data_IF_863820783928
#
_entry.id   IF_863820783928
#
_cell.length_a   1.000
_cell.length_b   1.000
_cell.length_c   1.000
_cell.angle_alpha   90.00
_cell.angle_beta   90.00
_cell.angle_gamma   90.00
#
_symmetry.space_group_name_H-M   'P 1'
#
loop_
_entity.id
_entity.type
_entity.pdbx_description
1 polymer ?
2 non-polymer ?
3 water ?
#
# COMPACT_ATOMS: atom_id res chain seq x y z
N UNK A 20 3.34 -3.81 -6.73
CA UNK A 20 3.55 -4.55 -5.47
C UNK A 20 2.67 -4.11 -4.29
N UNK A 21 1.87 -3.06 -4.43
CA UNK A 21 0.94 -2.71 -3.37
C UNK A 21 -0.47 -2.70 -3.95
N UNK A 22 -1.39 -3.33 -3.23
CA UNK A 22 -2.77 -3.45 -3.70
C UNK A 22 -3.70 -2.86 -2.63
N UNK A 23 -4.55 -1.92 -3.04
CA UNK A 23 -5.56 -1.39 -2.14
C UNK A 23 -6.89 -1.96 -2.59
N UNK A 24 -7.60 -2.62 -1.70
CA UNK A 24 -8.92 -3.15 -2.06
C UNK A 24 -9.98 -2.24 -1.48
N UNK A 25 -10.80 -1.66 -2.35
CA UNK A 25 -11.85 -0.76 -1.91
C UNK A 25 -13.03 -1.60 -1.38
N UNK A 26 -12.92 -2.03 -0.14
CA UNK A 26 -13.86 -3.01 0.41
C UNK A 26 -15.19 -2.41 0.83
N UNK A 27 -15.17 -1.14 1.20
CA UNK A 27 -16.36 -0.51 1.77
C UNK A 27 -16.37 0.99 1.49
N UNK A 28 -17.43 1.66 1.93
CA UNK A 28 -17.61 3.03 1.56
C UNK A 28 -16.60 3.96 2.22
N UNK A 29 -16.16 3.61 3.42
CA UNK A 29 -15.16 4.40 4.13
C UNK A 29 -13.86 4.46 3.32
N UNK A 30 -13.41 3.31 2.85
CA UNK A 30 -12.17 3.25 2.08
C UNK A 30 -12.37 3.98 0.76
N UNK A 31 -13.58 3.90 0.23
CA UNK A 31 -13.87 4.55 -1.05
C UNK A 31 -13.76 6.06 -0.92
N UNK A 32 -14.33 6.61 0.15
CA UNK A 32 -14.28 8.05 0.40
C UNK A 32 -12.83 8.52 0.63
N UNK A 33 -12.06 7.75 1.40
CA UNK A 33 -10.65 8.10 1.59
C UNK A 33 -9.89 8.05 0.28
N UNK A 34 -10.20 7.07 -0.56
CA UNK A 34 -9.50 6.98 -1.83
C UNK A 34 -9.82 8.18 -2.72
N UNK A 35 -11.10 8.53 -2.80
CA UNK A 35 -11.53 9.68 -3.60
C UNK A 35 -10.93 10.96 -3.06
N UNK A 36 -10.92 11.12 -1.73
CA UNK A 36 -10.33 12.30 -1.14
C UNK A 36 -8.86 12.40 -1.50
N UNK A 37 -8.19 11.25 -1.50
CA UNK A 37 -6.78 11.16 -1.88
C UNK A 37 -6.57 11.57 -3.32
N UNK A 38 -7.46 11.13 -4.22
CA UNK A 38 -7.37 11.51 -5.62
C UNK A 38 -7.57 13.01 -5.79
N UNK A 39 -8.57 13.57 -5.12
CA UNK A 39 -8.90 14.98 -5.26
C UNK A 39 -7.81 15.85 -4.65
N UNK A 40 -7.15 15.35 -3.61
CA UNK A 40 -6.07 16.09 -2.97
C UNK A 40 -4.86 16.15 -3.90
N UNK A 41 -4.52 15.02 -4.50
CA UNK A 41 -3.43 14.96 -5.45
C UNK A 41 -3.74 15.80 -6.69
N UNK A 42 -4.99 15.76 -7.15
CA UNK A 42 -5.36 16.51 -8.35
C UNK A 42 -5.29 18.01 -8.07
N UNK A 43 -5.78 18.43 -6.92
CA UNK A 43 -5.75 19.84 -6.55
C UNK A 43 -4.30 20.35 -6.52
N UNK A 44 -3.39 19.54 -6.00
CA UNK A 44 -2.02 19.94 -5.76
C UNK A 44 -1.15 19.96 -7.03
N UNK A 45 -1.36 19.02 -7.94
CA UNK A 45 -0.50 18.97 -9.13
C UNK A 45 -1.07 18.20 -10.31
N UNK A 46 -2.39 18.06 -10.38
CA UNK A 46 -3.03 17.51 -11.57
C UNK A 46 -4.34 18.24 -11.78
N UNK A 47 -4.27 19.57 -11.83
CA UNK A 47 -5.46 20.40 -11.92
C UNK A 47 -6.32 20.10 -13.13
N UNK A 48 -5.70 19.58 -14.19
CA UNK A 48 -6.41 19.37 -15.44
C UNK A 48 -7.44 18.23 -15.43
N UNK A 49 -7.46 17.44 -14.36
CA UNK A 49 -8.42 16.33 -14.25
C UNK A 49 -9.19 16.34 -12.92
N UNK A 50 -8.99 17.39 -12.14
CA UNK A 50 -9.61 17.49 -10.83
C UNK A 50 -11.15 17.43 -10.93
N UNK A 51 -11.70 18.07 -11.95
CA UNK A 51 -13.14 18.14 -12.11
C UNK A 51 -13.68 16.82 -12.68
N UNK A 52 -13.06 16.31 -13.73
CA UNK A 52 -13.56 15.10 -14.36
C UNK A 52 -13.39 13.89 -13.43
N UNK A 53 -12.46 13.96 -12.49
CA UNK A 53 -12.28 12.87 -11.54
C UNK A 53 -13.57 12.59 -10.74
N UNK A 54 -14.30 13.63 -10.38
CA UNK A 54 -15.55 13.40 -9.63
C UNK A 54 -16.58 12.66 -10.47
N UNK A 55 -16.74 13.07 -11.73
CA UNK A 55 -17.68 12.41 -12.63
C UNK A 55 -17.29 10.96 -12.88
N UNK A 56 -15.99 10.72 -13.04
CA UNK A 56 -15.49 9.36 -13.24
C UNK A 56 -15.74 8.53 -12.01
N UNK A 57 -15.65 9.14 -10.84
CA UNK A 57 -15.92 8.39 -9.62
C UNK A 57 -17.37 7.90 -9.62
N UNK A 58 -18.30 8.77 -9.98
CA UNK A 58 -19.69 8.36 -10.01
C UNK A 58 -19.93 7.32 -11.10
N UNK A 59 -19.33 7.52 -12.27
CA UNK A 59 -19.54 6.65 -13.42
C UNK A 59 -19.01 5.23 -13.18
N UNK A 60 -17.84 5.14 -12.55
CA UNK A 60 -17.28 3.83 -12.20
C UNK A 60 -18.16 3.09 -11.19
N UNK A 61 -18.64 3.79 -10.15
CA UNK A 61 -19.51 3.16 -9.17
C UNK A 61 -20.89 2.80 -9.75
N UNK A 62 -21.32 3.59 -10.72
CA UNK A 62 -22.59 3.36 -11.41
C UNK A 62 -22.59 1.99 -12.09
N UNK A 63 -21.53 1.71 -12.85
CA UNK A 63 -21.55 0.57 -13.75
C UNK A 63 -20.79 -0.68 -13.25
N UNK A 64 -20.08 -0.57 -12.14
CA UNK A 64 -19.21 -1.68 -11.72
C UNK A 64 -20.01 -2.94 -11.41
N UNK A 65 -19.44 -4.08 -11.78
CA UNK A 65 -19.91 -5.39 -11.33
C UNK A 65 -19.57 -5.52 -9.85
N UNK A 66 -19.95 -6.64 -9.22
CA UNK A 66 -19.83 -6.80 -7.77
C UNK A 66 -18.39 -6.75 -7.26
N UNK A 67 -17.45 -7.31 -8.03
CA UNK A 67 -16.03 -7.32 -7.67
C UNK A 67 -15.54 -5.97 -7.15
N UNK A 68 -14.74 -5.99 -6.09
CA UNK A 68 -14.23 -4.74 -5.52
C UNK A 68 -13.24 -4.06 -6.45
N UNK A 69 -13.35 -2.73 -6.52
CA UNK A 69 -12.31 -1.89 -7.14
C UNK A 69 -11.00 -2.18 -6.41
N UNK A 70 -9.91 -2.21 -7.18
CA UNK A 70 -8.58 -2.39 -6.62
C UNK A 70 -7.68 -1.32 -7.20
N UNK A 71 -6.76 -0.80 -6.41
CA UNK A 71 -5.81 0.18 -6.92
C UNK A 71 -4.43 -0.43 -6.69
N UNK A 72 -3.71 -0.65 -7.79
CA UNK A 72 -2.40 -1.31 -7.72
C UNK A 72 -1.32 -0.26 -7.91
N UNK A 73 -0.29 -0.28 -7.09
CA UNK A 73 0.83 0.63 -7.32
C UNK A 73 2.04 -0.26 -7.46
N UNK A 74 2.68 -0.24 -8.62
CA UNK A 74 3.89 -1.03 -8.82
C UNK A 74 5.07 -0.08 -8.99
N UNK A 75 5.20 0.79 -7.99
CA UNK A 75 6.31 1.72 -7.87
C UNK A 75 6.30 2.25 -6.46
N UNK A 76 5.08 2.42 -5.94
CA UNK A 76 4.80 2.95 -4.62
C UNK A 76 3.59 3.86 -4.81
N UNK A 77 3.29 4.68 -3.82
CA UNK A 77 2.07 5.48 -3.87
C UNK A 77 1.95 6.37 -5.13
N UNK A 78 2.96 6.37 -5.98
CA UNK A 78 2.96 7.26 -7.13
C UNK A 78 2.43 6.68 -8.44
N UNK A 79 2.79 5.44 -8.77
CA UNK A 79 2.42 4.86 -10.07
C UNK A 79 1.16 3.99 -9.96
N UNK A 80 0.05 4.63 -9.61
CA UNK A 80 -1.23 3.95 -9.36
C UNK A 80 -1.99 3.53 -10.61
N UNK A 81 -2.64 2.37 -10.57
CA UNK A 81 -3.60 2.02 -11.59
C UNK A 81 -4.87 1.51 -10.91
N UNK A 82 -6.02 2.12 -11.21
CA UNK A 82 -7.27 1.67 -10.62
C UNK A 82 -7.90 0.65 -11.56
N UNK A 83 -8.35 -0.49 -11.01
CA UNK A 83 -8.95 -1.54 -11.82
C UNK A 83 -10.39 -1.72 -11.43
N UNK A 84 -11.27 -1.81 -12.41
CA UNK A 84 -12.68 -2.10 -12.12
C UNK A 84 -13.23 -3.06 -13.17
N UNK A 85 -14.14 -3.96 -12.79
CA UNK A 85 -14.75 -4.86 -13.76
C UNK A 85 -16.15 -4.36 -14.06
N UNK A 86 -16.47 -4.28 -15.35
CA UNK A 86 -17.80 -3.86 -15.81
C UNK A 86 -18.25 -4.81 -16.90
N UNK A 87 -19.42 -5.43 -16.71
CA UNK A 87 -19.92 -6.42 -17.66
C UNK A 87 -18.91 -7.52 -17.96
N UNK A 88 -18.16 -7.92 -16.95
CA UNK A 88 -17.24 -9.03 -17.09
C UNK A 88 -15.91 -8.65 -17.74
N UNK A 89 -15.76 -7.37 -18.10
CA UNK A 89 -14.50 -6.88 -18.68
C UNK A 89 -13.72 -6.03 -17.69
N UNK A 90 -12.39 -6.15 -17.68
CA UNK A 90 -11.56 -5.32 -16.79
C UNK A 90 -11.20 -4.00 -17.45
N UNK A 91 -11.17 -2.92 -16.66
CA UNK A 91 -10.82 -1.60 -17.16
C UNK A 91 -9.84 -0.98 -16.21
N UNK A 92 -8.79 -0.35 -16.76
CA UNK A 92 -7.70 0.21 -15.98
C UNK A 92 -7.67 1.72 -16.17
N UNK A 93 -7.65 2.48 -15.07
CA UNK A 93 -7.56 3.93 -15.12
C UNK A 93 -6.25 4.38 -14.49
N UNK A 94 -5.56 5.30 -15.14
CA UNK A 94 -4.31 5.82 -14.60
C UNK A 94 -4.07 7.24 -15.11
N UNK A 95 -3.23 8.01 -14.43
CA UNK A 95 -2.99 9.38 -14.85
C UNK A 95 -1.69 9.46 -15.61
N UNK A 96 -1.73 10.13 -16.75
CA UNK A 96 -0.54 10.40 -17.55
C UNK A 96 -0.13 11.84 -17.28
N UNK A 97 0.99 12.03 -16.57
CA UNK A 97 1.39 13.36 -16.13
C UNK A 97 2.01 14.21 -17.24
N UNK A 98 2.25 13.63 -18.41
CA UNK A 98 2.75 14.41 -19.54
C UNK A 98 1.60 14.97 -20.38
N UNK A 99 0.65 14.12 -20.71
CA UNK A 99 -0.53 14.56 -21.45
C UNK A 99 -1.54 15.22 -20.51
N UNK A 100 -1.38 14.97 -19.22
CA UNK A 100 -2.30 15.46 -18.18
C UNK A 100 -3.70 14.94 -18.42
N UNK A 101 -3.80 13.65 -18.65
CA UNK A 101 -5.10 13.01 -18.89
C UNK A 101 -5.20 11.74 -18.08
N UNK A 102 -6.42 11.38 -17.70
CA UNK A 102 -6.67 10.07 -17.14
C UNK A 102 -6.91 9.12 -18.28
N UNK A 103 -6.07 8.08 -18.39
CA UNK A 103 -6.17 7.11 -19.47
C UNK A 103 -7.02 5.95 -19.02
N UNK A 104 -7.88 5.47 -19.92
CA UNK A 104 -8.73 4.32 -19.66
C UNK A 104 -8.34 3.23 -20.66
N UNK A 105 -7.99 2.06 -20.15
CA UNK A 105 -7.68 0.89 -20.97
C UNK A 105 -8.62 -0.27 -20.68
N UNK A 106 -8.74 -1.20 -21.62
CA UNK A 106 -9.62 -2.35 -21.47
C UNK A 106 -8.83 -3.62 -21.66
N UNK A 107 -9.02 -4.59 -20.76
CA UNK A 107 -8.31 -5.86 -20.84
C UNK A 107 -6.85 -5.69 -20.46
N UNK A 108 -5.97 -5.93 -21.42
CA UNK A 108 -4.54 -5.69 -21.25
C UNK A 108 -4.28 -4.25 -20.79
N UNK A 109 -3.46 -4.09 -19.76
CA UNK A 109 -3.05 -2.75 -19.34
C UNK A 109 -1.99 -2.20 -20.29
N UNK A 110 -1.45 -3.08 -21.14
CA UNK A 110 -0.41 -2.66 -22.08
C UNK A 110 -0.99 -2.40 -23.48
N UNK A 111 -2.32 -2.39 -23.59
CA UNK A 111 -2.97 -2.03 -24.83
C UNK A 111 -3.02 -0.52 -24.99
N UNK A 112 -3.45 -0.05 -26.16
CA UNK A 112 -3.67 1.38 -26.34
C UNK A 112 -4.82 1.81 -25.45
N UNK A 113 -4.90 3.10 -25.16
CA UNK A 113 -6.04 3.63 -24.43
C UNK A 113 -7.28 3.53 -25.31
N UNK A 114 -8.45 3.41 -24.70
CA UNK A 114 -9.70 3.49 -25.45
C UNK A 114 -10.33 4.87 -25.26
N UNK A 115 -10.03 5.51 -24.14
CA UNK A 115 -10.44 6.89 -23.91
C UNK A 115 -9.41 7.61 -23.07
N UNK A 116 -9.33 8.92 -23.25
CA UNK A 116 -8.52 9.77 -22.41
C UNK A 116 -9.41 10.90 -21.91
N UNK A 117 -9.46 11.09 -20.59
CA UNK A 117 -10.38 12.03 -19.96
C UNK A 117 -9.64 13.21 -19.32
N UNK A 118 -10.18 14.41 -19.46
CA UNK A 118 -9.77 15.53 -18.60
C UNK A 118 -10.95 16.46 -18.35
N UNK A 119 -10.68 17.66 -17.82
CA UNK A 119 -11.75 18.57 -17.43
C UNK A 119 -12.60 19.03 -18.61
N UNK A 120 -12.05 18.93 -19.82
CA UNK A 120 -12.75 19.39 -21.02
C UNK A 120 -13.59 18.28 -21.68
N UNK A 121 -13.49 17.06 -21.16
CA UNK A 121 -14.35 15.97 -21.64
C UNK A 121 -15.83 16.34 -21.42
N UNK A 122 -16.63 16.42 -22.49
CA UNK A 122 -18.06 16.71 -22.28
C UNK A 122 -18.72 15.63 -21.41
N UNK A 123 -19.53 16.04 -20.44
CA UNK A 123 -20.10 15.09 -19.51
C UNK A 123 -21.07 14.17 -20.22
N UNK A 124 -21.70 14.69 -21.28
CA UNK A 124 -22.63 13.89 -22.04
C UNK A 124 -21.90 12.72 -22.68
N UNK A 125 -20.66 12.96 -23.09
CA UNK A 125 -19.85 11.94 -23.74
C UNK A 125 -19.40 10.91 -22.70
N UNK A 126 -19.09 11.38 -21.49
CA UNK A 126 -18.70 10.48 -20.43
C UNK A 126 -19.88 9.58 -20.07
N UNK A 127 -21.08 10.14 -20.01
CA UNK A 127 -22.25 9.33 -19.72
C UNK A 127 -22.47 8.31 -20.83
N UNK A 128 -22.36 8.74 -22.07
CA UNK A 128 -22.51 7.86 -23.21
C UNK A 128 -21.56 6.67 -23.16
N UNK A 129 -20.29 6.95 -22.89
CA UNK A 129 -19.28 5.90 -22.86
C UNK A 129 -19.64 4.87 -21.80
N UNK A 130 -19.90 5.34 -20.58
CA UNK A 130 -20.17 4.42 -19.49
C UNK A 130 -21.50 3.70 -19.67
N UNK A 131 -22.49 4.37 -20.24
CA UNK A 131 -23.78 3.72 -20.47
C UNK A 131 -23.56 2.51 -21.37
N UNK A 132 -22.60 2.63 -22.29
CA UNK A 132 -22.42 1.62 -23.32
C UNK A 132 -21.58 0.42 -22.93
N UNK A 133 -20.86 0.51 -21.81
CA UNK A 133 -19.96 -0.55 -21.41
C UNK A 133 -20.72 -1.83 -21.03
N UNK B 20 -7.44 -5.17 3.57
CA UNK B 20 -7.50 -3.74 3.14
C UNK B 20 -6.36 -3.35 2.18
N UNK B 21 -5.13 -3.26 2.69
CA UNK B 21 -3.98 -2.95 1.85
C UNK B 21 -3.00 -4.10 2.00
N UNK B 22 -2.38 -4.49 0.89
CA UNK B 22 -1.47 -5.62 0.89
C UNK B 22 -0.18 -5.24 0.17
N UNK B 23 0.93 -5.36 0.86
CA UNK B 23 2.23 -5.09 0.28
C UNK B 23 2.88 -6.43 -0.03
N UNK B 24 3.19 -6.67 -1.29
CA UNK B 24 3.88 -7.88 -1.68
C UNK B 24 5.36 -7.54 -1.80
N UNK B 25 6.19 -8.16 -0.97
CA UNK B 25 7.61 -7.86 -0.95
C UNK B 25 8.36 -8.81 -1.89
N UNK B 26 8.70 -8.32 -3.08
CA UNK B 26 9.27 -9.17 -4.12
C UNK B 26 10.78 -9.00 -4.20
N UNK B 27 11.24 -7.80 -3.94
CA UNK B 27 12.66 -7.49 -4.17
C UNK B 27 13.30 -6.91 -2.92
N UNK B 28 14.62 -6.82 -2.94
CA UNK B 28 15.37 -6.42 -1.77
C UNK B 28 15.18 -4.95 -1.47
N UNK B 29 15.00 -4.15 -2.51
CA UNK B 29 14.74 -2.72 -2.34
C UNK B 29 13.45 -2.49 -1.51
N UNK B 30 12.37 -3.18 -1.85
CA UNK B 30 11.13 -3.02 -1.09
C UNK B 30 11.33 -3.58 0.33
N UNK B 31 12.05 -4.69 0.43
CA UNK B 31 12.34 -5.32 1.72
C UNK B 31 13.09 -4.36 2.65
N UNK B 32 14.15 -3.71 2.15
CA UNK B 32 14.93 -2.79 2.97
C UNK B 32 14.08 -1.63 3.46
N UNK B 33 13.26 -1.08 2.56
CA UNK B 33 12.36 0.00 2.96
C UNK B 33 11.41 -0.48 4.06
N UNK B 34 10.94 -1.71 3.96
CA UNK B 34 10.02 -2.21 4.96
C UNK B 34 10.74 -2.38 6.30
N UNK B 35 11.94 -2.93 6.25
CA UNK B 35 12.70 -3.12 7.46
C UNK B 35 13.02 -1.77 8.10
N UNK B 36 13.34 -0.78 7.30
CA UNK B 36 13.68 0.55 7.81
C UNK B 36 12.50 1.15 8.54
N UNK B 37 11.32 1.00 7.94
CA UNK B 37 10.09 1.49 8.56
C UNK B 37 9.83 0.82 9.88
N UNK B 38 10.08 -0.49 9.95
CA UNK B 38 9.93 -1.22 11.19
C UNK B 38 10.90 -0.69 12.25
N UNK B 39 12.13 -0.43 11.85
CA UNK B 39 13.15 -0.01 12.80
C UNK B 39 12.84 1.40 13.33
N UNK B 40 12.29 2.24 12.47
CA UNK B 40 11.97 3.62 12.85
C UNK B 40 10.76 3.63 13.79
N UNK B 41 9.81 2.73 13.54
CA UNK B 41 8.65 2.64 14.41
C UNK B 41 9.08 2.09 15.77
N UNK B 42 10.01 1.15 15.77
CA UNK B 42 10.43 0.53 17.02
C UNK B 42 11.25 1.51 17.85
N UNK B 43 12.07 2.31 17.17
CA UNK B 43 12.85 3.33 17.84
C UNK B 43 11.92 4.32 18.56
N UNK B 44 10.90 4.77 17.85
CA UNK B 44 9.99 5.79 18.37
C UNK B 44 8.95 5.26 19.37
N UNK B 45 8.41 4.08 19.09
CA UNK B 45 7.21 3.60 19.78
C UNK B 45 7.34 2.20 20.39
N UNK B 46 8.34 1.44 19.96
CA UNK B 46 8.42 0.05 20.38
C UNK B 46 9.86 -0.35 20.65
N UNK B 47 10.50 0.36 21.57
CA UNK B 47 11.92 0.20 21.83
C UNK B 47 12.29 -1.18 22.32
N UNK B 48 11.32 -1.91 22.86
CA UNK B 48 11.62 -3.19 23.49
C UNK B 48 11.96 -4.31 22.49
N UNK B 49 11.73 -4.07 21.21
CA UNK B 49 11.91 -5.11 20.20
C UNK B 49 12.79 -4.65 19.04
N UNK B 50 13.39 -3.47 19.17
CA UNK B 50 14.22 -2.91 18.10
C UNK B 50 15.38 -3.84 17.75
N UNK B 51 16.02 -4.41 18.77
CA UNK B 51 17.19 -5.24 18.53
C UNK B 51 16.78 -6.55 17.88
N UNK B 52 15.82 -7.25 18.48
CA UNK B 52 15.45 -8.58 18.02
C UNK B 52 14.82 -8.56 16.61
N UNK B 53 14.29 -7.41 16.22
CA UNK B 53 13.68 -7.26 14.90
C UNK B 53 14.67 -7.56 13.77
N UNK B 54 15.92 -7.14 13.94
CA UNK B 54 16.89 -7.37 12.89
C UNK B 54 17.20 -8.84 12.74
N UNK B 55 17.31 -9.54 13.87
CA UNK B 55 17.62 -10.96 13.84
C UNK B 55 16.43 -11.74 13.27
N UNK B 56 15.22 -11.28 13.58
CA UNK B 56 14.01 -11.91 13.05
C UNK B 56 13.97 -11.74 11.55
N UNK B 57 14.36 -10.55 11.06
CA UNK B 57 14.45 -10.32 9.63
C UNK B 57 15.33 -11.37 8.98
N UNK B 58 16.51 -11.60 9.54
CA UNK B 58 17.43 -12.54 8.92
C UNK B 58 16.88 -13.94 8.97
N UNK B 59 16.30 -14.31 10.09
CA UNK B 59 15.81 -15.68 10.30
C UNK B 59 14.62 -15.98 9.37
N UNK B 60 13.74 -15.02 9.18
CA UNK B 60 12.61 -15.19 8.28
C UNK B 60 13.11 -15.35 6.84
N UNK B 61 14.05 -14.50 6.44
CA UNK B 61 14.62 -14.57 5.10
C UNK B 61 15.34 -15.90 4.91
N UNK B 62 15.96 -16.38 5.97
CA UNK B 62 16.68 -17.65 5.97
C UNK B 62 15.79 -18.85 5.63
N UNK B 63 14.64 -18.95 6.30
CA UNK B 63 13.85 -20.18 6.22
C UNK B 63 12.63 -20.11 5.29
N UNK B 64 12.30 -18.94 4.77
CA UNK B 64 11.07 -18.82 3.95
C UNK B 64 11.14 -19.65 2.68
N UNK B 65 10.00 -20.17 2.22
CA UNK B 65 9.95 -20.84 0.94
C UNK B 65 9.93 -19.76 -0.15
N UNK B 66 9.78 -20.15 -1.41
CA UNK B 66 9.85 -19.20 -2.50
C UNK B 66 8.60 -18.32 -2.62
N UNK B 67 7.58 -18.56 -1.80
CA UNK B 67 6.39 -17.68 -1.77
C UNK B 67 6.76 -16.27 -1.28
N UNK B 68 6.19 -15.25 -1.92
CA UNK B 68 6.51 -13.87 -1.54
C UNK B 68 5.98 -13.52 -0.18
N UNK B 69 6.78 -12.80 0.59
CA UNK B 69 6.33 -12.20 1.84
C UNK B 69 5.23 -11.20 1.51
N UNK B 70 4.19 -11.18 2.33
CA UNK B 70 3.10 -10.21 2.19
C UNK B 70 2.90 -9.49 3.50
N UNK B 71 2.69 -8.19 3.45
CA UNK B 71 2.39 -7.43 4.66
C UNK B 71 1.00 -6.82 4.52
N UNK B 72 0.07 -7.25 5.38
CA UNK B 72 -1.32 -6.76 5.32
C UNK B 72 -1.52 -5.66 6.36
N UNK B 73 -2.18 -4.57 5.98
CA UNK B 73 -2.27 -3.41 6.85
C UNK B 73 -3.73 -3.17 7.22
N UNK B 79 -1.36 -1.46 12.26
CA UNK B 79 -2.06 -2.74 12.28
C UNK B 79 -1.53 -3.69 11.21
N UNK B 80 -0.22 -3.64 10.99
CA UNK B 80 0.42 -4.55 10.04
C UNK B 80 0.52 -5.98 10.57
N UNK B 81 0.30 -6.93 9.68
CA UNK B 81 0.66 -8.32 9.94
C UNK B 81 1.54 -8.81 8.78
N UNK B 82 2.72 -9.31 9.11
CA UNK B 82 3.60 -9.87 8.09
C UNK B 82 3.36 -11.37 7.95
N UNK B 83 3.11 -11.82 6.73
CA UNK B 83 2.87 -13.23 6.44
C UNK B 83 4.02 -13.83 5.64
N UNK B 84 4.49 -15.00 6.06
CA UNK B 84 5.53 -15.72 5.34
C UNK B 84 5.24 -17.21 5.47
N UNK B 85 5.55 -17.99 4.43
CA UNK B 85 5.38 -19.44 4.52
C UNK B 85 6.75 -20.11 4.71
N UNK B 86 6.84 -20.98 5.72
CA UNK B 86 8.05 -21.74 6.01
C UNK B 86 7.71 -23.23 6.12
N UNK B 87 8.29 -24.03 5.23
CA UNK B 87 8.14 -25.48 5.30
C UNK B 87 6.66 -25.86 5.32
N UNK B 88 5.89 -25.23 4.45
CA UNK B 88 4.48 -25.59 4.29
C UNK B 88 3.53 -25.04 5.33
N UNK B 89 4.03 -24.23 6.26
CA UNK B 89 3.17 -23.62 7.27
C UNK B 89 3.19 -22.11 7.12
N UNK B 90 2.04 -21.47 7.32
CA UNK B 90 1.99 -20.02 7.23
C UNK B 90 2.20 -19.41 8.62
N UNK B 91 3.05 -18.39 8.70
CA UNK B 91 3.29 -17.70 9.98
C UNK B 91 2.95 -16.22 9.87
N UNK B 92 2.35 -15.68 10.92
CA UNK B 92 1.96 -14.29 10.97
C UNK B 92 2.77 -13.61 12.06
N UNK B 93 3.48 -12.55 11.70
CA UNK B 93 4.27 -11.79 12.66
C UNK B 93 3.65 -10.43 12.87
N UNK B 94 3.56 -10.00 14.12
CA UNK B 94 2.99 -8.70 14.43
C UNK B 94 3.53 -8.23 15.76
N UNK B 95 3.32 -6.95 16.07
CA UNK B 95 3.73 -6.42 17.35
C UNK B 95 2.52 -6.27 18.26
N UNK B 96 2.60 -6.83 19.46
CA UNK B 96 1.61 -6.62 20.51
C UNK B 96 2.01 -5.43 21.37
N UNK B 97 1.27 -4.34 21.28
CA UNK B 97 1.67 -3.11 21.94
C UNK B 97 1.38 -3.10 23.44
N UNK B 98 0.62 -4.08 23.91
CA UNK B 98 0.36 -4.22 25.34
C UNK B 98 1.43 -5.07 26.05
N UNK B 99 1.77 -6.20 25.46
CA UNK B 99 2.81 -7.05 26.02
C UNK B 99 4.19 -6.57 25.60
N UNK B 100 4.23 -5.69 24.59
CA UNK B 100 5.48 -5.20 24.02
C UNK B 100 6.36 -6.30 23.43
N UNK B 101 5.70 -7.27 22.80
CA UNK B 101 6.39 -8.38 22.17
C UNK B 101 6.02 -8.53 20.71
N UNK B 102 6.95 -9.06 19.92
CA UNK B 102 6.63 -9.48 18.57
C UNK B 102 6.07 -10.88 18.66
N UNK B 103 4.85 -11.06 18.16
CA UNK B 103 4.20 -12.36 18.23
C UNK B 103 4.38 -13.10 16.93
N UNK B 104 4.55 -14.42 17.04
CA UNK B 104 4.61 -15.31 15.89
C UNK B 104 3.47 -16.32 16.00
N UNK B 105 2.55 -16.29 15.05
CA UNK B 105 1.38 -17.18 15.08
C UNK B 105 1.35 -18.08 13.88
N UNK B 106 0.91 -19.31 14.09
CA UNK B 106 0.95 -20.32 13.04
C UNK B 106 -0.47 -20.67 12.63
N UNK B 107 -0.68 -20.87 11.34
CA UNK B 107 -1.99 -21.15 10.80
C UNK B 107 -2.59 -19.92 10.16
N UNK B 112 -3.31 -18.73 17.46
CA UNK B 112 -2.64 -18.66 18.76
C UNK B 112 -1.12 -18.55 18.59
N UNK B 113 -0.45 -17.89 19.53
CA UNK B 113 0.97 -17.62 19.38
C UNK B 113 1.79 -18.82 19.80
N UNK B 114 2.79 -19.13 18.98
CA UNK B 114 3.71 -20.22 19.30
C UNK B 114 5.01 -19.65 19.87
N UNK B 115 5.30 -18.38 19.57
CA UNK B 115 6.49 -17.73 20.14
C UNK B 115 6.30 -16.23 20.28
N UNK B 116 6.88 -15.66 21.34
CA UNK B 116 6.95 -14.22 21.50
C UNK B 116 8.42 -13.82 21.55
N UNK B 117 8.74 -12.66 20.97
CA UNK B 117 10.13 -12.21 20.90
C UNK B 117 10.28 -10.80 21.43
N UNK B 118 11.39 -10.52 22.11
CA UNK B 118 11.78 -9.14 22.33
C UNK B 118 13.29 -9.08 22.47
N UNK B 119 13.82 -7.93 22.87
CA UNK B 119 15.27 -7.77 22.92
C UNK B 119 15.91 -8.76 23.88
N UNK B 120 15.11 -9.23 24.83
CA UNK B 120 15.55 -10.18 25.84
C UNK B 120 15.82 -11.58 25.28
N UNK B 121 15.20 -11.89 24.14
CA UNK B 121 15.31 -13.20 23.52
C UNK B 121 16.75 -13.51 23.08
N UNK B 122 17.36 -14.54 23.68
CA UNK B 122 18.74 -14.87 23.31
C UNK B 122 18.80 -15.30 21.84
N UNK B 123 19.82 -14.86 21.11
CA UNK B 123 19.90 -15.23 19.69
C UNK B 123 19.99 -16.73 19.51
N UNK B 124 20.55 -17.42 20.51
CA UNK B 124 20.69 -18.86 20.41
C UNK B 124 19.32 -19.52 20.34
N UNK B 125 18.40 -19.03 21.16
CA UNK B 125 17.02 -19.54 21.20
C UNK B 125 16.29 -19.25 19.89
N UNK B 126 16.48 -18.04 19.38
CA UNK B 126 15.92 -17.67 18.09
C UNK B 126 16.45 -18.56 16.97
N UNK B 127 17.76 -18.82 16.92
CA UNK B 127 18.26 -19.73 15.90
C UNK B 127 17.61 -21.10 16.05
N UNK B 128 17.55 -21.57 17.29
CA UNK B 128 17.00 -22.89 17.59
C UNK B 128 15.57 -22.98 17.07
N UNK B 129 14.77 -21.94 17.33
CA UNK B 129 13.37 -21.95 16.92
C UNK B 129 13.27 -22.06 15.41
N UNK B 130 13.98 -21.20 14.70
CA UNK B 130 13.89 -21.18 13.24
C UNK B 130 14.52 -22.37 12.56
N UNK B 131 15.63 -22.87 13.10
CA UNK B 131 16.26 -24.05 12.55
C UNK B 131 15.31 -25.25 12.60
N UNK B 132 14.45 -25.29 13.62
CA UNK B 132 13.51 -26.39 13.80
C UNK B 132 12.21 -26.31 13.01
N UNK B 133 11.96 -25.18 12.36
CA UNK B 133 10.70 -24.95 11.66
C UNK B 133 10.56 -25.86 10.44
N UNK C 22 -36.72 3.95 5.37
CA UNK C 22 -35.74 4.60 4.51
C UNK C 22 -34.56 3.67 4.23
N UNK C 23 -33.95 3.83 3.06
CA UNK C 23 -32.79 3.02 2.65
C UNK C 23 -31.50 3.54 3.26
N UNK C 24 -30.80 2.67 3.98
CA UNK C 24 -29.46 2.99 4.47
C UNK C 24 -28.38 2.46 3.50
N UNK C 25 -27.62 3.38 2.92
CA UNK C 25 -26.53 2.97 2.02
C UNK C 25 -25.34 2.49 2.84
N UNK C 26 -25.32 1.18 3.13
CA UNK C 26 -24.40 0.60 4.10
C UNK C 26 -23.13 0.03 3.49
N UNK C 27 -23.13 -0.18 2.18
CA UNK C 27 -21.97 -0.75 1.51
C UNK C 27 -21.95 -0.43 0.01
N UNK C 28 -20.83 -0.76 -0.64
CA UNK C 28 -20.62 -0.36 -2.03
C UNK C 28 -21.64 -1.02 -2.96
N UNK C 29 -22.07 -2.24 -2.62
CA UNK C 29 -23.07 -2.95 -3.41
C UNK C 29 -24.37 -2.13 -3.52
N UNK C 30 -24.89 -1.73 -2.37
CA UNK C 30 -26.12 -0.92 -2.30
C UNK C 30 -25.90 0.43 -2.96
N UNK C 31 -24.68 0.95 -2.81
CA UNK C 31 -24.38 2.28 -3.34
C UNK C 31 -24.48 2.27 -4.86
N UNK C 32 -23.94 1.22 -5.50
CA UNK C 32 -23.96 1.13 -6.96
C UNK C 32 -25.40 0.94 -7.44
N UNK C 33 -26.15 0.12 -6.71
CA UNK C 33 -27.55 -0.08 -7.03
C UNK C 33 -28.32 1.23 -6.92
N UNK C 34 -28.01 2.03 -5.90
CA UNK C 34 -28.71 3.30 -5.74
C UNK C 34 -28.39 4.28 -6.85
N UNK C 35 -27.10 4.40 -7.17
CA UNK C 35 -26.69 5.29 -8.24
C UNK C 35 -27.32 4.83 -9.55
N UNK C 36 -27.37 3.53 -9.78
CA UNK C 36 -27.98 3.00 -10.99
C UNK C 36 -29.45 3.38 -11.04
N UNK C 37 -30.11 3.35 -9.88
CA UNK C 37 -31.52 3.69 -9.81
C UNK C 37 -31.70 5.14 -10.18
N UNK C 38 -30.85 6.00 -9.63
CA UNK C 38 -30.89 7.42 -9.94
C UNK C 38 -30.71 7.65 -11.43
N UNK C 39 -29.70 7.03 -12.03
CA UNK C 39 -29.41 7.24 -13.45
C UNK C 39 -30.54 6.71 -14.34
N UNK C 40 -31.13 5.58 -13.97
CA UNK C 40 -32.27 5.05 -14.73
C UNK C 40 -33.46 6.02 -14.69
N UNK C 41 -33.70 6.61 -13.53
CA UNK C 41 -34.83 7.52 -13.38
C UNK C 41 -34.57 8.81 -14.12
N UNK C 42 -33.33 9.28 -14.07
CA UNK C 42 -32.96 10.54 -14.70
C UNK C 42 -33.07 10.43 -16.21
N UNK C 43 -32.63 9.30 -16.76
CA UNK C 43 -32.68 9.08 -18.19
C UNK C 43 -34.12 9.12 -18.69
N UNK C 44 -35.00 8.47 -17.95
CA UNK C 44 -36.40 8.33 -18.37
C UNK C 44 -37.24 9.58 -18.19
N UNK C 45 -37.09 10.23 -17.04
CA UNK C 45 -38.03 11.27 -16.62
C UNK C 45 -37.37 12.59 -16.19
N UNK C 46 -36.05 12.60 -16.00
CA UNK C 46 -35.38 13.83 -15.62
C UNK C 46 -34.05 13.98 -16.31
N UNK C 47 -34.08 14.10 -17.64
CA UNK C 47 -32.87 14.10 -18.43
C UNK C 47 -31.94 15.28 -18.17
N UNK C 48 -32.47 16.36 -17.62
CA UNK C 48 -31.70 17.59 -17.41
C UNK C 48 -30.78 17.54 -16.18
N UNK C 49 -30.76 16.42 -15.46
CA UNK C 49 -29.84 16.25 -14.34
C UNK C 49 -29.05 14.93 -14.43
N UNK C 50 -29.20 14.21 -15.54
CA UNK C 50 -28.57 12.91 -15.70
C UNK C 50 -27.04 12.98 -15.67
N UNK C 51 -26.48 14.05 -16.22
CA UNK C 51 -25.02 14.17 -16.25
C UNK C 51 -24.45 14.64 -14.92
N UNK C 52 -25.06 15.67 -14.35
CA UNK C 52 -24.53 16.23 -13.12
C UNK C 52 -24.66 15.22 -11.98
N UNK C 53 -25.60 14.27 -12.12
CA UNK C 53 -25.83 13.30 -11.08
C UNK C 53 -24.58 12.48 -10.78
N UNK C 54 -23.85 12.08 -11.83
CA UNK C 54 -22.63 11.30 -11.63
C UNK C 54 -21.59 12.09 -10.87
N UNK C 55 -21.44 13.36 -11.22
CA UNK C 55 -20.46 14.23 -10.58
C UNK C 55 -20.87 14.50 -9.14
N UNK C 56 -22.17 14.68 -8.90
CA UNK C 56 -22.69 14.83 -7.54
C UNK C 56 -22.44 13.60 -6.71
N UNK C 57 -22.59 12.43 -7.32
CA UNK C 57 -22.34 11.20 -6.61
C UNK C 57 -20.88 11.22 -6.12
N UNK C 58 -19.97 11.52 -7.03
CA UNK C 58 -18.56 11.60 -6.69
C UNK C 58 -18.30 12.60 -5.57
N UNK C 59 -18.94 13.76 -5.67
CA UNK C 59 -18.72 14.85 -4.73
C UNK C 59 -19.22 14.50 -3.31
N UNK C 60 -20.36 13.83 -3.24
CA UNK C 60 -20.94 13.45 -1.95
C UNK C 60 -20.08 12.37 -1.28
N UNK C 61 -19.55 11.45 -2.07
CA UNK C 61 -18.72 10.39 -1.52
C UNK C 61 -17.39 10.99 -1.11
N UNK C 62 -16.95 11.97 -1.88
CA UNK C 62 -15.71 12.68 -1.60
C UNK C 62 -15.74 13.28 -0.20
N UNK C 63 -16.81 13.99 0.13
CA UNK C 63 -16.81 14.83 1.34
C UNK C 63 -17.57 14.30 2.57
N UNK C 64 -18.26 13.17 2.46
CA UNK C 64 -19.09 12.67 3.57
C UNK C 64 -18.27 12.24 4.80
N UNK C 65 -18.86 12.44 5.98
CA UNK C 65 -18.37 11.89 7.25
C UNK C 65 -18.62 10.40 7.21
N UNK C 66 -18.36 9.74 8.34
CA UNK C 66 -18.50 8.28 8.42
C UNK C 66 -19.95 7.83 8.49
N UNK C 67 -20.85 8.75 8.83
CA UNK C 67 -22.27 8.42 8.91
C UNK C 67 -22.75 7.91 7.56
N UNK C 68 -23.59 6.89 7.59
CA UNK C 68 -24.13 6.32 6.37
C UNK C 68 -25.08 7.28 5.67
N UNK C 69 -25.09 7.19 4.35
CA UNK C 69 -26.05 7.91 3.54
C UNK C 69 -27.40 7.26 3.75
N UNK C 70 -28.46 8.06 3.81
CA UNK C 70 -29.80 7.52 3.97
C UNK C 70 -30.72 8.19 2.95
N UNK C 71 -31.57 7.41 2.31
CA UNK C 71 -32.56 7.96 1.40
C UNK C 71 -33.94 7.68 1.99
N UNK C 72 -34.72 8.72 2.17
CA UNK C 72 -35.97 8.62 2.92
C UNK C 72 -37.17 9.04 2.08
N UNK C 73 -38.35 8.65 2.51
CA UNK C 73 -39.59 9.05 1.83
C UNK C 73 -40.69 9.30 2.85
N UNK C 79 -41.72 12.74 -2.95
CA UNK C 79 -40.36 12.65 -3.46
C UNK C 79 -39.37 12.21 -2.38
N UNK C 80 -38.40 11.40 -2.79
CA UNK C 80 -37.35 10.95 -1.87
C UNK C 80 -36.37 12.06 -1.53
N UNK C 81 -35.78 11.98 -0.34
CA UNK C 81 -34.71 12.89 0.05
C UNK C 81 -33.46 12.10 0.46
N UNK C 82 -32.31 12.47 -0.09
CA UNK C 82 -31.05 11.84 0.30
C UNK C 82 -30.33 12.70 1.33
N UNK C 83 -30.02 12.11 2.48
CA UNK C 83 -29.28 12.81 3.53
C UNK C 83 -27.83 12.35 3.63
N UNK C 84 -26.93 13.30 3.74
CA UNK C 84 -25.53 13.02 3.98
C UNK C 84 -25.01 14.06 4.96
N UNK C 85 -24.04 13.67 5.78
CA UNK C 85 -23.42 14.60 6.71
C UNK C 85 -22.01 14.92 6.25
N UNK C 86 -21.71 16.21 6.13
CA UNK C 86 -20.40 16.66 5.68
C UNK C 86 -19.88 17.70 6.67
N UNK C 87 -18.65 17.51 7.12
CA UNK C 87 -18.01 18.42 8.08
C UNK C 87 -18.96 18.90 9.18
N UNK C 88 -19.75 17.99 9.72
CA UNK C 88 -20.60 18.30 10.86
C UNK C 88 -21.91 19.02 10.54
N UNK C 89 -22.35 18.93 9.29
CA UNK C 89 -23.61 19.54 8.86
C UNK C 89 -24.41 18.56 8.01
N UNK C 90 -25.72 18.53 8.20
CA UNK C 90 -26.58 17.62 7.45
C UNK C 90 -27.08 18.30 6.18
N UNK C 91 -27.03 17.57 5.06
CA UNK C 91 -27.42 18.10 3.77
C UNK C 91 -28.46 17.20 3.12
N UNK C 92 -29.52 17.81 2.60
CA UNK C 92 -30.58 17.07 1.93
C UNK C 92 -30.53 17.34 0.43
N UNK C 93 -30.52 16.27 -0.36
CA UNK C 93 -30.59 16.38 -1.82
C UNK C 93 -31.91 15.80 -2.29
N UNK C 94 -32.62 16.50 -3.17
CA UNK C 94 -33.85 15.96 -3.75
C UNK C 94 -34.17 16.61 -5.08
N UNK C 95 -34.92 15.90 -5.91
CA UNK C 95 -35.24 16.39 -7.25
C UNK C 95 -36.54 17.18 -7.29
N UNK C 96 -36.51 18.30 -8.01
CA UNK C 96 -37.68 19.15 -8.20
C UNK C 96 -38.13 19.06 -9.65
N UNK C 97 -39.26 18.38 -9.89
CA UNK C 97 -39.75 18.15 -11.25
C UNK C 97 -40.11 19.44 -11.97
N UNK C 98 -40.54 20.44 -11.22
CA UNK C 98 -41.01 21.71 -11.78
C UNK C 98 -39.87 22.56 -12.34
N UNK C 99 -38.76 22.62 -11.61
CA UNK C 99 -37.59 23.38 -12.04
C UNK C 99 -36.57 22.49 -12.73
N UNK C 100 -36.77 21.18 -12.61
CA UNK C 100 -35.81 20.18 -13.12
C UNK C 100 -34.40 20.43 -12.57
N UNK C 101 -34.34 20.63 -11.26
CA UNK C 101 -33.06 20.77 -10.55
C UNK C 101 -32.96 19.73 -9.46
N UNK C 102 -31.74 19.33 -9.15
CA UNK C 102 -31.46 18.68 -7.89
C UNK C 102 -31.17 19.78 -6.88
N UNK C 103 -31.89 19.76 -5.78
CA UNK C 103 -31.82 20.82 -4.80
C UNK C 103 -31.00 20.35 -3.62
N UNK C 104 -30.18 21.26 -3.07
CA UNK C 104 -29.34 20.96 -1.92
C UNK C 104 -29.76 21.88 -0.79
N UNK C 105 -30.12 21.30 0.35
CA UNK C 105 -30.54 22.07 1.50
C UNK C 105 -29.61 21.74 2.66
N UNK C 106 -29.39 22.71 3.53
CA UNK C 106 -28.54 22.49 4.68
C UNK C 106 -29.37 22.49 5.95
N UNK C 107 -29.44 21.33 6.60
CA UNK C 107 -30.08 21.23 7.90
C UNK C 107 -31.41 20.51 7.86
N UNK C 108 -32.48 21.24 7.56
CA UNK C 108 -33.81 20.66 7.48
C UNK C 108 -34.44 20.92 6.12
N UNK C 109 -35.11 19.90 5.60
CA UNK C 109 -35.76 19.98 4.30
C UNK C 109 -36.81 21.10 4.29
N UNK C 110 -37.15 21.60 5.47
CA UNK C 110 -38.14 22.67 5.59
C UNK C 110 -37.48 24.05 5.63
N UNK C 111 -36.77 24.38 4.56
CA UNK C 111 -36.08 25.66 4.43
C UNK C 111 -35.62 25.92 3.00
N UNK C 112 -34.89 27.01 2.76
CA UNK C 112 -34.44 27.36 1.42
C UNK C 112 -33.25 26.53 0.95
N UNK C 113 -33.16 26.31 -0.36
CA UNK C 113 -32.02 25.63 -0.95
C UNK C 113 -30.80 26.54 -0.89
N UNK C 114 -29.62 25.95 -0.73
CA UNK C 114 -28.37 26.71 -0.76
C UNK C 114 -27.68 26.57 -2.12
N UNK C 115 -27.94 25.46 -2.81
CA UNK C 115 -27.50 25.29 -4.19
C UNK C 115 -28.50 24.47 -4.96
N UNK C 116 -28.55 24.70 -6.27
CA UNK C 116 -29.33 23.87 -7.18
C UNK C 116 -28.42 23.42 -8.32
N UNK C 117 -28.53 22.14 -8.70
CA UNK C 117 -27.65 21.57 -9.72
C UNK C 117 -28.44 20.99 -10.88
N UNK C 118 -27.91 21.17 -12.07
CA UNK C 118 -28.38 20.42 -13.21
C UNK C 118 -27.25 20.28 -14.22
N UNK C 119 -27.56 19.83 -15.42
CA UNK C 119 -26.55 19.54 -16.41
C UNK C 119 -25.78 20.79 -16.85
N UNK C 120 -26.36 21.97 -16.58
CA UNK C 120 -25.72 23.24 -16.91
C UNK C 120 -24.75 23.73 -15.83
N UNK C 121 -24.76 23.09 -14.67
CA UNK C 121 -23.84 23.47 -13.60
C UNK C 121 -22.41 23.15 -14.04
N UNK C 122 -21.52 24.16 -14.08
CA UNK C 122 -20.11 23.86 -14.41
C UNK C 122 -19.45 22.99 -13.33
N UNK C 123 -18.68 22.00 -13.74
CA UNK C 123 -17.98 21.14 -12.77
C UNK C 123 -17.05 21.96 -11.89
N UNK C 124 -16.51 23.04 -12.45
CA UNK C 124 -15.63 23.92 -11.69
C UNK C 124 -16.39 24.44 -10.48
N UNK C 125 -17.66 24.79 -10.69
CA UNK C 125 -18.49 25.33 -9.63
C UNK C 125 -18.85 24.24 -8.62
N UNK C 126 -19.10 23.03 -9.11
CA UNK C 126 -19.43 21.92 -8.24
C UNK C 126 -18.26 21.60 -7.31
N UNK C 127 -17.06 21.56 -7.87
CA UNK C 127 -15.87 21.30 -7.08
C UNK C 127 -15.70 22.40 -6.04
N UNK C 128 -15.88 23.65 -6.46
CA UNK C 128 -15.75 24.79 -5.56
C UNK C 128 -16.72 24.71 -4.37
N UNK C 129 -17.98 24.39 -4.65
CA UNK C 129 -18.98 24.26 -3.60
C UNK C 129 -18.60 23.15 -2.59
N UNK C 130 -18.29 21.96 -3.09
CA UNK C 130 -18.00 20.85 -2.19
C UNK C 130 -16.66 21.02 -1.48
N UNK C 131 -15.71 21.67 -2.13
CA UNK C 131 -14.40 21.86 -1.53
C UNK C 131 -14.53 22.72 -0.28
N UNK C 132 -15.47 23.66 -0.30
CA UNK C 132 -15.62 24.62 0.77
C UNK C 132 -16.54 24.20 1.91
N UNK C 133 -17.25 23.09 1.75
CA UNK C 133 -18.18 22.65 2.78
C UNK C 133 -17.41 22.26 4.04
N UNK D 22 30.53 -12.75 -10.02
CA UNK D 22 29.82 -11.66 -9.35
C UNK D 22 28.31 -11.89 -9.34
N UNK D 23 27.74 -11.96 -8.15
CA UNK D 23 26.32 -12.23 -8.02
C UNK D 23 25.58 -10.99 -7.53
N UNK D 24 24.66 -10.46 -8.35
CA UNK D 24 23.83 -9.35 -7.91
C UNK D 24 22.60 -9.89 -7.19
N UNK D 25 22.43 -9.46 -5.95
CA UNK D 25 21.37 -9.96 -5.10
C UNK D 25 20.26 -8.91 -5.07
N UNK D 26 19.38 -8.99 -6.06
CA UNK D 26 18.28 -8.02 -6.23
C UNK D 26 16.94 -8.58 -5.75
N UNK D 27 16.69 -9.86 -5.97
CA UNK D 27 15.40 -10.41 -5.57
C UNK D 27 15.52 -11.24 -4.30
N UNK D 28 14.40 -11.36 -3.59
CA UNK D 28 14.42 -11.89 -2.25
C UNK D 28 14.74 -13.38 -2.22
N UNK D 29 14.32 -14.10 -3.24
CA UNK D 29 14.59 -15.54 -3.29
C UNK D 29 16.09 -15.81 -3.43
N UNK D 30 16.80 -14.98 -4.18
CA UNK D 30 18.23 -15.17 -4.32
C UNK D 30 18.90 -14.86 -2.99
N UNK D 31 18.39 -13.83 -2.32
CA UNK D 31 18.90 -13.43 -1.02
C UNK D 31 18.72 -14.56 0.00
N UNK D 32 17.54 -15.18 0.02
CA UNK D 32 17.28 -16.31 0.92
C UNK D 32 18.24 -17.46 0.67
N UNK D 33 18.50 -17.74 -0.60
CA UNK D 33 19.41 -18.82 -0.96
C UNK D 33 20.81 -18.48 -0.44
N UNK D 34 21.21 -17.23 -0.59
CA UNK D 34 22.52 -16.81 -0.14
C UNK D 34 22.65 -17.01 1.37
N UNK D 35 21.67 -16.50 2.11
CA UNK D 35 21.66 -16.61 3.57
C UNK D 35 21.64 -18.07 4.02
N UNK D 36 20.87 -18.90 3.31
CA UNK D 36 20.81 -20.32 3.64
C UNK D 36 22.18 -20.97 3.51
N UNK D 37 22.92 -20.58 2.47
CA UNK D 37 24.26 -21.10 2.24
C UNK D 37 25.18 -20.67 3.36
N UNK D 38 25.04 -19.43 3.79
CA UNK D 38 25.86 -18.88 4.87
C UNK D 38 25.60 -19.63 6.17
N UNK D 39 24.33 -19.94 6.46
CA UNK D 39 23.98 -20.59 7.71
C UNK D 39 24.39 -22.07 7.70
N UNK D 40 24.30 -22.70 6.55
CA UNK D 40 24.69 -24.10 6.43
C UNK D 40 26.19 -24.26 6.65
N UNK D 41 26.97 -23.36 6.03
CA UNK D 41 28.41 -23.33 6.23
C UNK D 41 28.72 -23.11 7.70
N UNK D 42 28.02 -22.16 8.33
CA UNK D 42 28.32 -21.81 9.71
C UNK D 42 27.99 -22.99 10.64
N UNK D 43 26.90 -23.68 10.34
CA UNK D 43 26.47 -24.81 11.15
C UNK D 43 27.54 -25.90 11.11
N UNK D 44 28.13 -26.09 9.93
CA UNK D 44 29.06 -27.19 9.71
C UNK D 44 30.52 -26.84 10.05
N UNK D 45 30.91 -25.59 9.83
CA UNK D 45 32.32 -25.21 9.92
C UNK D 45 32.61 -24.02 10.82
N UNK D 46 31.61 -23.17 11.06
CA UNK D 46 31.85 -21.94 11.79
C UNK D 46 30.69 -21.59 12.71
N UNK D 47 30.47 -22.42 13.73
CA UNK D 47 29.34 -22.23 14.61
C UNK D 47 29.49 -20.99 15.48
N UNK D 48 30.70 -20.43 15.48
CA UNK D 48 31.00 -19.25 16.28
C UNK D 48 30.32 -17.97 15.77
N UNK D 49 29.78 -18.02 14.56
CA UNK D 49 29.17 -16.82 13.96
C UNK D 49 27.77 -17.13 13.41
N UNK D 50 27.28 -18.32 13.67
CA UNK D 50 25.97 -18.75 13.17
C UNK D 50 24.87 -17.80 13.60
N UNK D 51 24.91 -17.39 14.87
CA UNK D 51 23.86 -16.54 15.42
C UNK D 51 23.93 -15.10 14.92
N UNK D 52 25.12 -14.51 14.98
CA UNK D 52 25.28 -13.10 14.64
C UNK D 52 24.99 -12.90 13.15
N UNK D 53 25.21 -13.93 12.34
CA UNK D 53 25.02 -13.79 10.90
C UNK D 53 23.58 -13.38 10.57
N UNK D 54 22.62 -13.90 11.31
CA UNK D 54 21.22 -13.55 11.05
C UNK D 54 20.95 -12.09 11.39
N UNK D 55 21.49 -11.61 12.50
CA UNK D 55 21.27 -10.22 12.85
C UNK D 55 22.00 -9.29 11.87
N UNK D 56 23.19 -9.69 11.44
CA UNK D 56 23.96 -8.93 10.45
C UNK D 56 23.17 -8.83 9.15
N UNK D 57 22.51 -9.92 8.76
CA UNK D 57 21.65 -9.92 7.59
C UNK D 57 20.59 -8.82 7.70
N UNK D 58 19.87 -8.80 8.83
CA UNK D 58 18.86 -7.77 9.05
C UNK D 58 19.45 -6.37 9.07
N UNK D 59 20.55 -6.19 9.81
CA UNK D 59 21.16 -4.86 9.93
C UNK D 59 21.68 -4.35 8.59
N UNK D 60 22.23 -5.23 7.76
CA UNK D 60 22.72 -4.85 6.44
C UNK D 60 21.53 -4.42 5.57
N UNK D 61 20.46 -5.19 5.60
CA UNK D 61 19.28 -4.84 4.81
C UNK D 61 18.67 -3.55 5.30
N UNK D 62 18.72 -3.32 6.62
CA UNK D 62 18.17 -2.11 7.24
C UNK D 62 18.83 -0.84 6.70
N UNK D 63 20.14 -0.80 6.75
CA UNK D 63 20.85 0.47 6.55
C UNK D 63 21.39 0.70 5.13
N UNK D 64 21.30 -0.28 4.26
CA UNK D 64 21.84 -0.14 2.90
C UNK D 64 21.11 0.94 2.12
N UNK D 65 21.83 1.65 1.26
CA UNK D 65 21.17 2.57 0.36
C UNK D 65 20.59 1.77 -0.82
N UNK D 66 20.34 2.42 -1.95
CA UNK D 66 19.63 1.77 -3.06
C UNK D 66 20.53 0.94 -3.97
N UNK D 67 21.84 1.00 -3.77
CA UNK D 67 22.78 0.17 -4.51
C UNK D 67 22.52 -1.30 -4.25
N UNK D 68 22.45 -2.11 -5.31
CA UNK D 68 22.21 -3.55 -5.16
C UNK D 68 23.34 -4.23 -4.38
N UNK D 69 22.98 -5.16 -3.52
CA UNK D 69 23.97 -6.00 -2.85
C UNK D 69 24.72 -6.81 -3.90
N UNK D 70 26.02 -6.99 -3.72
CA UNK D 70 26.80 -7.87 -4.58
C UNK D 70 27.63 -8.84 -3.76
N UNK D 71 27.71 -10.08 -4.22
CA UNK D 71 28.57 -11.06 -3.58
C UNK D 71 29.65 -11.41 -4.57
N UNK D 72 30.87 -10.95 -4.31
CA UNK D 72 32.02 -11.30 -5.15
C UNK D 72 32.62 -12.63 -4.70
N UNK D 73 32.63 -13.62 -5.58
CA UNK D 73 33.22 -14.91 -5.27
C UNK D 73 34.59 -15.01 -5.92
N UNK D 74 35.58 -15.47 -5.15
CA UNK D 74 36.96 -15.52 -5.62
C UNK D 74 37.49 -16.95 -5.67
N UNK D 75 36.88 -17.77 -6.51
CA UNK D 75 37.39 -19.11 -6.77
C UNK D 75 36.65 -20.24 -6.08
N UNK D 76 36.19 -19.98 -4.85
CA UNK D 76 35.47 -21.00 -4.08
C UNK D 76 34.19 -20.42 -3.50
N UNK D 77 33.23 -21.29 -3.20
CA UNK D 77 31.99 -20.86 -2.59
C UNK D 77 32.25 -20.28 -1.20
N UNK D 78 33.43 -20.52 -0.64
CA UNK D 78 33.74 -19.98 0.69
C UNK D 78 34.77 -18.86 0.62
N UNK D 79 35.14 -18.44 -0.58
CA UNK D 79 35.90 -17.21 -0.76
C UNK D 79 34.98 -16.10 -1.28
N UNK D 80 33.88 -15.86 -0.56
CA UNK D 80 32.94 -14.79 -0.89
C UNK D 80 33.19 -13.52 -0.10
N UNK D 81 33.07 -12.37 -0.76
CA UNK D 81 32.93 -11.08 -0.06
C UNK D 81 31.60 -10.44 -0.43
N UNK D 82 30.80 -10.10 0.58
CA UNK D 82 29.53 -9.41 0.33
C UNK D 82 29.75 -7.90 0.41
N UNK D 83 29.37 -7.20 -0.66
CA UNK D 83 29.54 -5.76 -0.71
C UNK D 83 28.19 -5.05 -0.63
N UNK D 84 28.16 -4.00 0.18
CA UNK D 84 26.98 -3.16 0.27
C UNK D 84 27.44 -1.73 0.46
N UNK D 85 26.64 -0.76 0.02
CA UNK D 85 26.92 0.64 0.30
C UNK D 85 25.95 1.16 1.35
N UNK D 86 26.48 1.73 2.42
CA UNK D 86 25.68 2.33 3.48
C UNK D 86 26.10 3.79 3.67
N UNK D 87 25.19 4.71 3.37
CA UNK D 87 25.43 6.13 3.58
C UNK D 87 26.70 6.57 2.86
N UNK D 88 26.78 6.24 1.56
CA UNK D 88 27.88 6.71 0.73
C UNK D 88 29.16 5.88 0.84
N UNK D 89 29.28 5.11 1.91
CA UNK D 89 30.48 4.31 2.13
C UNK D 89 30.26 2.87 1.69
N UNK D 90 31.33 2.22 1.23
CA UNK D 90 31.24 0.85 0.76
C UNK D 90 31.85 -0.10 1.80
N UNK D 91 31.12 -1.15 2.15
CA UNK D 91 31.56 -2.09 3.18
C UNK D 91 31.61 -3.51 2.64
N UNK D 92 32.66 -4.22 3.02
CA UNK D 92 32.85 -5.62 2.65
C UNK D 92 32.72 -6.51 3.88
N UNK D 93 31.94 -7.57 3.76
CA UNK D 93 31.73 -8.52 4.86
C UNK D 93 32.27 -9.87 4.43
N UNK D 94 33.04 -10.50 5.30
CA UNK D 94 33.60 -11.83 5.01
C UNK D 94 33.91 -12.58 6.29
N UNK D 95 34.21 -13.87 6.16
CA UNK D 95 34.60 -14.68 7.29
C UNK D 95 36.10 -14.91 7.23
N UNK D 96 36.75 -14.69 8.36
CA UNK D 96 38.18 -14.98 8.48
C UNK D 96 38.29 -16.30 9.24
N UNK D 97 38.73 -17.35 8.55
CA UNK D 97 38.70 -18.69 9.14
C UNK D 97 39.84 -18.93 10.13
N UNK D 98 40.74 -17.97 10.27
CA UNK D 98 41.74 -18.05 11.32
C UNK D 98 41.25 -17.48 12.64
N UNK D 99 40.75 -16.26 12.62
CA UNK D 99 40.26 -15.62 13.83
C UNK D 99 38.88 -16.14 14.18
N UNK D 100 38.25 -16.78 13.21
CA UNK D 100 36.87 -17.21 13.31
C UNK D 100 35.93 -16.03 13.62
N UNK D 101 36.13 -14.93 12.89
CA UNK D 101 35.28 -13.75 13.02
C UNK D 101 34.76 -13.33 11.65
N UNK D 102 33.57 -12.73 11.61
CA UNK D 102 33.14 -12.01 10.43
C UNK D 102 33.76 -10.64 10.42
N UNK D 103 34.50 -10.31 9.38
CA UNK D 103 35.12 -9.00 9.27
C UNK D 103 34.28 -8.02 8.47
N UNK D 104 34.14 -6.82 9.00
CA UNK D 104 33.52 -5.72 8.30
C UNK D 104 34.60 -4.70 7.97
N UNK D 105 34.93 -4.58 6.69
CA UNK D 105 35.97 -3.67 6.25
C UNK D 105 35.34 -2.50 5.49
N UNK D 106 35.87 -1.29 5.73
CA UNK D 106 35.36 -0.11 5.04
C UNK D 106 36.31 0.31 3.93
N UNK D 107 35.75 0.95 2.91
CA UNK D 107 36.54 1.45 1.80
C UNK D 107 36.56 0.50 0.62
N UNK D 108 36.68 1.07 -0.58
CA UNK D 108 36.80 0.28 -1.80
C UNK D 108 37.93 0.83 -2.67
N UNK D 109 38.88 -0.03 -3.05
CA UNK D 109 38.92 -1.42 -2.65
C UNK D 109 39.77 -1.60 -1.41
N UNK D 110 40.77 -0.73 -1.26
CA UNK D 110 41.62 -0.74 -0.06
C UNK D 110 40.75 -0.58 1.18
N UNK D 111 40.61 -1.66 1.94
CA UNK D 111 39.70 -1.67 3.07
C UNK D 111 40.28 -2.33 4.32
N UNK D 112 40.14 -1.64 5.45
CA UNK D 112 40.64 -2.13 6.72
C UNK D 112 39.51 -2.40 7.72
N UNK D 113 39.70 -3.40 8.57
CA UNK D 113 38.64 -3.89 9.47
C UNK D 113 38.23 -2.82 10.45
N UNK D 114 36.96 -2.43 10.41
CA UNK D 114 36.42 -1.48 11.37
C UNK D 114 35.67 -2.20 12.49
N UNK D 115 35.14 -3.39 12.18
CA UNK D 115 34.48 -4.23 13.17
C UNK D 115 34.65 -5.71 12.88
N UNK D 116 34.68 -6.51 13.93
CA UNK D 116 34.68 -7.97 13.79
C UNK D 116 33.52 -8.49 14.63
N UNK D 117 32.82 -9.49 14.11
CA UNK D 117 31.60 -9.97 14.73
C UNK D 117 31.66 -11.48 14.96
N UNK D 118 31.05 -11.92 16.04
CA UNK D 118 30.75 -13.33 16.22
C UNK D 118 29.60 -13.47 17.21
N UNK D 119 29.36 -14.68 17.70
CA UNK D 119 28.17 -14.92 18.50
C UNK D 119 28.25 -14.25 19.87
N UNK D 120 29.46 -13.84 20.27
CA UNK D 120 29.61 -13.17 21.55
C UNK D 120 29.26 -11.69 21.44
N UNK D 121 29.15 -11.20 20.21
CA UNK D 121 28.78 -9.79 19.98
C UNK D 121 27.35 -9.49 20.46
N UNK D 122 27.21 -8.69 21.51
CA UNK D 122 25.86 -8.33 21.97
C UNK D 122 25.04 -7.70 20.84
N UNK D 123 23.79 -8.10 20.71
CA UNK D 123 22.90 -7.54 19.71
C UNK D 123 22.77 -6.03 19.88
N UNK D 124 22.73 -5.58 21.13
CA UNK D 124 22.59 -4.15 21.41
C UNK D 124 23.78 -3.39 20.82
N UNK D 125 24.95 -4.00 20.85
CA UNK D 125 26.14 -3.36 20.29
C UNK D 125 26.12 -3.33 18.76
N UNK D 126 25.60 -4.40 18.17
CA UNK D 126 25.48 -4.46 16.71
C UNK D 126 24.52 -3.38 16.21
N UNK D 127 23.40 -3.22 16.90
CA UNK D 127 22.44 -2.20 16.53
C UNK D 127 23.06 -0.82 16.68
N UNK D 128 23.81 -0.63 17.76
CA UNK D 128 24.45 0.66 18.01
C UNK D 128 25.40 1.01 16.85
N UNK D 129 26.16 0.02 16.40
CA UNK D 129 27.11 0.22 15.30
C UNK D 129 26.39 0.64 14.02
N UNK D 130 25.37 -0.13 13.64
CA UNK D 130 24.66 0.12 12.39
C UNK D 130 23.79 1.37 12.44
N UNK D 131 23.35 1.77 13.62
CA UNK D 131 22.51 2.95 13.73
C UNK D 131 23.34 4.16 13.34
N UNK D 132 24.62 4.13 13.73
CA UNK D 132 25.50 5.27 13.55
C UNK D 132 26.26 5.33 12.24
N UNK D 133 26.12 4.32 11.38
CA UNK D 133 26.77 4.38 10.07
C UNK D 133 26.17 5.51 9.25
#
# INVERSE_FOLDING_TARGET
>A
MGSSHHHHHHSSGLVPRGSHMALTVKDVNILSQYISGVMARADHHAGNVEEIALALAGAILWRKDDTNIKVMAHGADTKNVLWVTINGERYAFSYNHSSEKIEMRKGNIQGNTIHEFDNSTPLSKLVEIFKGL
>B
MGSSHHHHHHSSGLVPRGSHMALTVKDVNILSQYISGVMARADHHAGNVEEIALALAGAILWRKDDTNIKVMAHGADTKNVLWVTINGERYAFSYNHSSEKIEMRKGNIQGNTIHEFDNSTPLSKLVEIFKGL
>C
MGSSHHHHHHSSGLVPRGSHMALTVKDVNILSQYISGVMARADHHAGNVEEIALALAGAILWRKDDTNIKVMAHGADTKNVLWVTINGERYAFSYNHSSEKIEMRKGNIQGNTIHEFDNSTPLSKLVEIFKGL
>D
MGSSHHHHHHSSGLVPRGSHMALTVKDVNILSQYISGVMARADHHAGNVEEIALALAGAILWRKDDTNIKVMAHGADTKNVLWVTINGERYAFSYNHSSEKIEMRKGNIQGNTIHEFDNSTPLSKLVEIFKGL
#
